data_IF_491431123809
#
_entry.id   IF_491431123809
#
_cell.length_a   1.000
_cell.length_b   1.000
_cell.length_c   1.000
_cell.angle_alpha   90.00
_cell.angle_beta   90.00
_cell.angle_gamma   90.00
#
_symmetry.space_group_name_H-M   'P 1'
#
loop_
_entity.id
_entity.type
_entity.pdbx_description
1 polymer ?
#
# COMPACT_ATOMS: atom_id res chain seq x y z
N UNK A 1 11.06 19.92 27.57
CA UNK A 1 9.43 19.57 26.54
C UNK A 1 10.37 19.55 25.10
N UNK A 2 10.60 18.44 24.55
CA UNK A 2 10.75 18.31 23.22
C UNK A 2 9.95 19.57 21.99
N UNK A 3 10.71 20.51 21.68
CA UNK A 3 9.78 21.24 20.98
C UNK A 3 8.55 20.52 19.87
N UNK A 4 7.49 21.12 20.05
CA UNK A 4 6.21 20.46 19.10
C UNK A 4 6.16 20.48 17.81
N UNK A 5 7.50 21.27 16.97
CA UNK A 5 7.41 21.34 15.84
C UNK A 5 8.90 20.88 15.67
N UNK A 6 9.14 19.72 14.44
CA UNK A 6 10.74 19.78 14.10
C UNK A 6 11.22 20.57 13.12
N UNK A 7 12.40 21.11 12.92
CA UNK A 7 12.75 22.05 12.03
C UNK A 7 12.40 20.70 10.68
N UNK A 8 11.75 21.88 9.26
CA UNK A 8 11.19 21.42 8.47
C UNK A 8 12.92 21.20 7.63
N UNK A 9 12.96 20.11 6.64
CA UNK A 9 13.92 19.94 5.70
C UNK A 9 14.02 18.99 4.39
N UNK A 10 13.93 19.99 4.19
CA UNK A 10 13.72 19.41 2.26
C UNK A 10 14.12 18.09 1.63
N UNK A 11 15.68 18.00 2.29
CA UNK A 11 16.42 16.65 1.74
C UNK A 11 15.22 15.36 2.81
N UNK A 12 14.78 15.82 4.15
CA UNK A 12 14.08 14.56 4.79
C UNK A 12 13.04 14.41 4.03
N UNK A 13 12.23 15.86 3.44
CA UNK A 13 10.79 16.16 2.86
C UNK A 13 10.82 14.71 1.52
N UNK A 14 11.89 15.43 0.93
CA UNK A 14 11.75 14.54 -0.39
C UNK A 14 12.53 13.21 -0.38
N UNK A 15 12.96 12.93 0.96
CA UNK A 15 13.58 11.27 0.82
C UNK A 15 12.56 10.56 1.45
N UNK A 16 11.77 11.14 2.35
CA UNK A 16 10.29 10.48 3.09
C UNK A 16 9.08 10.17 1.58
N UNK A 17 9.11 10.99 0.74
CA UNK A 17 7.96 10.52 -0.29
C UNK A 17 8.35 10.30 -1.67
N UNK A 18 10.14 9.41 -1.76
CA UNK A 18 11.10 9.16 -2.65
C UNK A 18 11.14 7.57 -2.21
N UNK A 19 11.44 7.29 -1.32
CA UNK A 19 12.45 6.17 -0.88
C UNK A 19 11.07 5.21 -0.55
N UNK A 20 10.35 5.30 -0.48
CA UNK A 20 9.73 3.90 -0.27
C UNK A 20 9.41 3.33 -1.67
N UNK A 21 8.60 4.42 -2.56
CA UNK A 21 8.69 4.25 -4.42
C UNK A 21 9.50 3.62 -4.95
N UNK A 22 11.01 3.96 -4.80
CA UNK A 22 12.23 3.13 -4.67
C UNK A 22 12.17 1.93 -5.10
N UNK A 23 12.37 1.76 -3.48
CA UNK A 23 12.73 0.77 -2.89
C UNK A 23 11.12 -0.33 -2.91
N UNK A 24 10.15 0.24 -3.20
CA UNK A 24 8.90 -0.61 -4.21
C UNK A 24 9.20 -1.29 -5.57
N UNK A 25 9.53 -0.40 -6.04
CA UNK A 25 10.15 -0.71 -7.54
C UNK A 25 11.50 -1.46 -7.79
N UNK A 26 12.34 -1.56 -6.92
CA UNK A 26 13.27 -2.65 -7.19
C UNK A 26 13.04 -4.22 -6.73
N UNK A 27 12.31 -3.65 -5.61
CA UNK A 27 11.43 -5.41 -5.12
C UNK A 27 10.63 -5.89 -6.03
N UNK A 28 10.05 -5.04 -6.94
CA UNK A 28 9.01 -5.56 -8.48
C UNK A 28 9.93 -6.21 -9.60
N UNK A 29 11.07 -5.59 -9.40
CA UNK A 29 11.87 -5.95 -10.76
C UNK A 29 12.81 -7.10 -9.95
N UNK A 30 13.07 -7.52 -8.69
CA UNK A 30 13.91 -8.39 -8.58
C UNK A 30 13.44 -9.68 -7.96
N UNK A 31 12.43 -9.49 -7.26
CA UNK A 31 11.69 -10.61 -6.60
C UNK A 31 10.54 -10.68 -7.76
N UNK A 32 10.35 -12.28 -8.26
CA UNK A 32 8.86 -12.68 -9.13
C UNK A 32 7.75 -12.84 -7.99
N UNK A 33 6.96 -12.70 -8.49
CA UNK A 33 5.94 -12.13 -7.79
C UNK A 33 5.29 -11.21 -6.99
N UNK A 34 6.46 -10.36 -6.31
CA UNK A 34 6.26 -9.49 -5.56
C UNK A 34 5.26 -8.36 -6.15
N UNK A 35 4.31 -8.16 -4.68
CA UNK A 35 3.17 -7.27 -5.09
C UNK A 35 2.15 -7.61 -6.09
N UNK A 36 2.16 -8.95 -6.64
CA UNK A 36 1.31 -9.28 -7.68
C UNK A 36 0.16 -9.67 -7.14
N UNK A 37 -1.49 -10.01 -7.90
CA UNK A 37 -2.34 -10.35 -7.68
C UNK A 37 -2.56 -12.27 -7.31
N UNK A 38 -1.76 -12.81 -8.10
CA UNK A 38 -1.16 -13.80 -7.91
C UNK A 38 -0.31 -14.29 -6.34
N UNK A 39 0.27 -13.60 -5.40
CA UNK A 39 1.09 -13.74 -4.74
C UNK A 39 0.06 -14.18 -3.68
N UNK A 40 -1.31 -13.51 -3.79
CA UNK A 40 -2.40 -14.03 -2.46
C UNK A 40 -3.07 -15.38 -2.91
N UNK A 41 -2.32 -15.76 -3.59
CA UNK A 41 -2.67 -17.69 -3.56
C UNK A 41 -1.74 -18.17 -2.49
N UNK A 42 -0.73 -17.78 -2.25
CA UNK A 42 -0.02 -17.94 -0.71
C UNK A 42 -0.70 -18.42 0.29
N UNK A 43 -2.00 -18.00 0.74
CA UNK A 43 -2.97 -17.84 1.29
C UNK A 43 -4.79 -17.59 0.79
N UNK A 44 -4.41 -19.17 0.20
CA UNK A 44 -6.06 -19.11 -0.26
C UNK A 44 -7.08 -18.71 0.05
N UNK A 45 -7.62 -19.19 1.73
CA UNK A 45 -8.76 -18.56 2.33
C UNK A 45 -9.26 -17.16 2.32
N UNK A 46 -7.99 -16.59 2.92
CA UNK A 46 -8.20 -15.03 2.79
C UNK A 46 -8.35 -14.44 1.54
N UNK A 47 -7.65 -15.00 0.57
CA UNK A 47 -8.24 -14.54 -0.59
C UNK A 47 -9.41 -14.67 -1.20
N UNK A 48 -10.04 -15.72 -0.92
CA UNK A 48 -10.97 -16.31 -1.71
C UNK A 48 -12.51 -15.37 -1.16
N UNK A 49 -12.18 -15.07 0.58
CA UNK A 49 -13.09 -14.50 1.63
C UNK A 49 -13.02 -12.89 0.94
N UNK A 50 -12.02 -12.23 0.72
CA UNK A 50 -11.34 -10.42 0.21
C UNK A 50 -12.30 -10.57 -0.71
N UNK A 51 -12.01 -11.76 -1.96
CA UNK A 51 -12.22 -11.78 -3.18
C UNK A 51 -14.22 -11.58 -3.52
N UNK A 52 -14.52 -12.62 -2.27
CA UNK A 52 -16.09 -12.17 -2.49
C UNK A 52 -16.50 -11.04 -1.59
N UNK A 53 -16.28 -10.71 -0.44
CA UNK A 53 -16.13 -9.43 0.44
C UNK A 53 -16.14 -7.89 -0.89
N UNK A 54 -15.20 -7.83 -1.38
CA UNK A 54 -15.16 -6.85 -2.43
C UNK A 54 -16.18 -7.14 -3.62
N UNK A 55 -16.67 -8.43 -3.92
CA UNK A 55 -17.63 -7.99 -5.21
C UNK A 55 -18.67 -7.87 -3.87
N UNK A 56 -19.26 -8.14 -2.83
CA UNK A 56 -20.29 -8.31 -2.59
C UNK A 56 -21.04 -6.44 -1.47
N UNK A 57 -19.74 -6.25 -1.31
CA UNK A 57 -20.08 -5.11 -0.64
C UNK A 57 -19.51 -4.03 -1.47
N UNK A 58 -21.46 -3.10 -1.53
CA UNK A 58 -21.20 -1.71 -2.10
C UNK A 58 -20.71 -0.59 -0.67
N UNK A 59 -19.67 -0.02 -1.55
CA UNK A 59 -19.83 1.15 -0.46
C UNK A 59 -20.90 2.16 -0.12
N UNK A 60 -20.99 2.38 1.21
CA UNK A 60 -21.77 3.69 1.28
C UNK A 60 -22.02 4.47 0.85
N UNK A 61 -20.69 5.54 0.46
CA UNK A 61 -20.66 6.51 -0.51
C UNK A 61 -20.67 6.30 -1.59
N UNK A 62 -20.87 4.92 -2.36
CA UNK A 62 -21.85 5.10 -3.61
C UNK A 62 -22.90 5.42 -3.49
N UNK A 63 -23.57 5.35 -2.41
CA UNK A 63 -25.18 6.12 -2.35
C UNK A 63 -25.18 7.49 -2.90
N UNK A 64 -24.31 8.04 -2.52
CA UNK A 64 -24.47 9.84 -2.79
C UNK A 64 -23.08 9.92 -4.16
N UNK A 65 -23.48 9.49 -4.70
CA UNK A 65 -22.88 9.91 -6.03
C UNK A 65 -23.80 9.64 -6.91
#
# INVERSE_FOLDING_TARGET
MRGYIRKPSLKKSFKAATTAKYKRRLKKKLIPGYGTRTAGWLHPKRKIYNKVYHRTSKSLWNLFK
#
